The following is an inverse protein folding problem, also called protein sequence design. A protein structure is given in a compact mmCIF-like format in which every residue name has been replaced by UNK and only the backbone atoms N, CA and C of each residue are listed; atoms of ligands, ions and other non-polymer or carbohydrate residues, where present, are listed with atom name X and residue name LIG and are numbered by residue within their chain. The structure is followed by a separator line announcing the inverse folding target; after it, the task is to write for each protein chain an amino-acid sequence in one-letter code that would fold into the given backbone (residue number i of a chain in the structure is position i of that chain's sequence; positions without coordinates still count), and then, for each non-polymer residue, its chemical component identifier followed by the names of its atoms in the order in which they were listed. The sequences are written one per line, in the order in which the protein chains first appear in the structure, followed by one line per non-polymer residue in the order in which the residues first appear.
data_IF_575518187866
#
_entry.id   IF_575518187866
#
_cell.length_a   1.000
_cell.length_b   1.000
_cell.length_c   1.000
_cell.angle_alpha   90.00
_cell.angle_beta   90.00
_cell.angle_gamma   90.00
#
_symmetry.space_group_name_H-M   'P 1'
#
loop_
_entity.id
_entity.type
_entity.pdbx_description
1 polymer ?
#
# COMPACT_ATOMS: atom_id res chain seq x y z
N UNK A 1 -11.26 -35.47 40.88
CA UNK A 1 -10.71 -34.50 40.27
C UNK A 1 -11.61 -34.00 40.66
N UNK A 2 -10.86 -32.40 41.21
CA UNK A 2 -11.91 -31.28 41.62
C UNK A 2 -11.63 -30.08 40.50
N UNK A 3 -12.94 -29.94 39.72
CA UNK A 3 -13.21 -29.07 38.39
C UNK A 3 -12.54 -27.61 39.04
N UNK A 4 -11.25 -27.57 38.55
CA UNK A 4 -11.08 -26.21 38.01
C UNK A 4 -12.36 -25.10 37.67
N UNK A 5 -13.13 -24.59 38.69
CA UNK A 5 -13.94 -23.53 38.32
C UNK A 5 -13.35 -22.23 38.36
N UNK A 6 -13.42 -22.04 37.58
CA UNK A 6 -12.69 -20.58 37.26
C UNK A 6 -13.62 -19.46 37.89
N UNK A 7 -12.72 -18.57 38.21
CA UNK A 7 -13.09 -17.45 39.15
C UNK A 7 -14.81 -16.92 39.09
N UNK A 8 -15.96 -16.85 39.61
CA UNK A 8 -17.13 -16.14 39.11
C UNK A 8 -17.12 -14.85 39.17
N UNK A 9 -17.49 -14.15 38.37
CA UNK A 9 -17.60 -12.87 38.36
C UNK A 9 -18.90 -12.30 38.12
N UNK A 10 -19.67 -11.20 38.77
CA UNK A 10 -20.91 -11.12 38.54
C UNK A 10 -20.89 -10.17 37.15
N UNK A 11 -21.87 -10.50 36.17
CA UNK A 11 -22.44 -9.35 35.18
C UNK A 11 -22.22 -8.24 35.34
N UNK A 12 -22.79 -7.96 36.33
CA UNK A 12 -22.84 -6.46 36.74
C UNK A 12 -21.55 -5.60 36.65
N UNK A 13 -20.78 -6.19 37.73
CA UNK A 13 -19.00 -6.32 37.90
C UNK A 13 -18.48 -6.06 35.87
N UNK A 14 -18.27 -7.39 35.49
CA UNK A 14 -17.70 -6.97 33.96
C UNK A 14 -18.33 -6.03 33.53
N UNK A 15 -19.60 -6.11 33.04
CA UNK A 15 -20.37 -4.82 32.91
C UNK A 15 -19.72 -3.35 32.95
N UNK A 16 -19.84 -2.59 33.95
CA UNK A 16 -19.34 -1.74 34.15
C UNK A 16 -17.89 -1.00 33.69
N UNK A 17 -16.68 -2.20 34.64
CA UNK A 17 -15.31 -2.24 33.88
C UNK A 17 -15.29 -2.40 32.34
N UNK A 18 -16.14 -3.35 31.54
CA UNK A 18 -16.45 -3.33 30.17
C UNK A 18 -17.28 -1.44 29.80
N UNK A 19 -17.35 -1.20 29.75
CA UNK A 19 -18.33 0.22 29.35
C UNK A 19 -17.14 1.10 29.48
N UNK A 20 -15.81 1.17 30.76
CA UNK A 20 -15.01 2.21 30.63
C UNK A 20 -13.61 1.98 29.15
N UNK A 21 -13.84 2.96 28.69
CA UNK A 21 -12.90 3.17 26.96
C UNK A 21 -11.47 2.39 27.48
N UNK A 22 -10.92 3.94 28.81
CA UNK A 22 -9.86 3.20 29.03
C UNK A 22 -9.24 2.26 29.71
N UNK A 23 -10.02 1.40 30.38
CA UNK A 23 -9.23 0.13 30.83
C UNK A 23 -9.52 -0.82 29.53
N UNK A 24 -7.95 -1.55 29.51
CA UNK A 24 -7.84 -2.39 28.29
C UNK A 24 -8.27 -3.72 28.62
N UNK A 25 -8.37 -4.57 27.77
CA UNK A 25 -9.01 -5.95 28.39
C UNK A 25 -8.32 -6.71 29.65
N UNK A 26 -6.74 -6.81 29.29
CA UNK A 26 -5.59 -7.05 29.95
C UNK A 26 -5.61 -6.42 31.71
N UNK A 27 -5.56 -5.54 31.54
CA UNK A 27 -6.05 -4.24 33.02
C UNK A 27 -7.13 -4.69 33.31
N UNK A 28 -8.62 -4.86 32.62
CA UNK A 28 -9.47 -5.25 33.79
C UNK A 28 -9.22 -6.83 33.95
N UNK A 29 -8.71 -7.82 33.55
CA UNK A 29 -7.91 -9.16 33.65
C UNK A 29 -7.22 -8.90 35.03
N UNK A 30 -6.73 -8.57 35.35
CA UNK A 30 -5.68 -7.74 36.23
C UNK A 30 -6.47 -8.02 37.63
N UNK A 31 -7.64 -6.43 37.28
CA UNK A 31 -8.27 -6.20 38.57
C UNK A 31 -9.28 -7.23 38.95
N UNK A 32 -9.60 -8.08 37.94
CA UNK A 32 -10.64 -9.12 38.20
C UNK A 32 -9.64 -10.55 38.56
N UNK A 33 -8.54 -10.59 38.73
CA UNK A 33 -7.47 -11.71 38.61
C UNK A 33 -7.69 -12.61 37.75
N UNK A 34 -7.95 -12.57 36.33
CA UNK A 34 -8.22 -13.69 35.31
C UNK A 34 -7.96 -13.19 34.03
N UNK A 35 -7.09 -14.03 32.69
CA UNK A 35 -6.79 -13.30 32.31
C UNK A 35 -7.25 -12.54 31.10
N UNK A 36 -7.12 -11.61 30.29
CA UNK A 36 -7.54 -10.13 29.63
C UNK A 36 -8.53 -11.38 28.18
N UNK A 37 -7.90 -12.38 28.04
CA UNK A 37 -8.22 -13.77 27.29
C UNK A 37 -9.54 -14.08 27.55
N UNK A 38 -9.88 -14.11 28.50
CA UNK A 38 -11.29 -15.23 29.69
C UNK A 38 -11.99 -13.45 29.71
N UNK A 39 -11.73 -11.96 29.83
CA UNK A 39 -12.43 -11.27 29.72
C UNK A 39 -13.34 -10.73 28.86
N UNK A 40 -12.54 -10.84 27.79
CA UNK A 40 -13.31 -10.91 26.25
C UNK A 40 -14.02 -12.07 25.86
N UNK A 41 -13.66 -13.24 26.42
CA UNK A 41 -14.77 -14.37 25.92
C UNK A 41 -15.89 -14.39 26.86
N UNK A 42 -15.56 -14.20 28.46
CA UNK A 42 -16.96 -13.44 28.64
C UNK A 42 -17.58 -12.28 28.58
N UNK A 43 -17.25 -11.73 28.21
CA UNK A 43 -18.27 -10.52 27.86
C UNK A 43 -18.81 -10.69 26.26
N UNK A 44 -18.52 -11.50 25.64
CA UNK A 44 -19.01 -12.60 24.56
C UNK A 44 -20.07 -12.86 24.82
N UNK A 45 -19.71 -14.17 25.79
CA UNK A 45 -21.09 -15.44 26.42
C UNK A 45 -22.10 -14.21 27.08
N UNK A 46 -21.61 -13.04 27.80
CA UNK A 46 -22.65 -12.49 28.61
C UNK A 46 -23.25 -11.26 27.79
N UNK A 47 -23.13 -11.83 26.13
CA UNK A 47 -23.88 -10.36 25.17
C UNK A 47 -23.80 -9.25 25.37
N UNK A 48 -22.51 -8.98 25.87
CA UNK A 48 -21.61 -7.18 26.26
C UNK A 48 -21.38 -6.87 24.70
N UNK A 49 -22.09 -5.66 24.24
CA UNK A 49 -21.79 -5.18 23.39
C UNK A 49 -20.02 -5.15 22.59
N UNK A 50 -19.06 -5.29 21.51
CA UNK A 50 -18.01 -4.98 21.26
C UNK A 50 -17.51 -3.81 21.69
N UNK A 51 -16.65 -3.71 21.70
CA UNK A 51 -15.46 -3.08 22.25
C UNK A 51 -14.46 -2.39 20.99
N UNK A 52 -14.43 -1.47 20.69
CA UNK A 52 -13.68 -0.98 18.94
C UNK A 52 -12.23 -1.48 19.74
N UNK A 53 -11.85 -2.35 18.35
CA UNK A 53 -10.78 -2.12 18.69
C UNK A 53 -9.38 -1.37 18.89
N UNK A 54 -8.77 -1.64 19.24
CA UNK A 54 -7.29 -0.16 18.96
C UNK A 54 -6.97 -0.31 17.92
N UNK A 55 -6.49 0.60 17.85
CA UNK A 55 -5.56 1.27 16.34
C UNK A 55 -4.60 0.22 15.82
N UNK A 56 -5.04 -0.63 14.50
CA UNK A 56 -3.63 -1.12 14.45
C UNK A 56 -2.52 -0.80 14.17
N UNK A 57 -1.63 -0.91 14.08
CA UNK A 57 0.16 -0.69 14.28
C UNK A 57 -0.29 0.02 12.71
N UNK A 58 0.87 1.36 12.49
CA UNK A 58 0.95 1.85 10.99
C UNK A 58 2.68 1.40 10.95
N UNK A 59 2.93 1.06 9.75
CA UNK A 59 3.75 0.99 9.19
C UNK A 59 4.39 1.87 8.07
N UNK A 60 5.57 2.75 8.05
CA UNK A 60 5.78 2.94 7.48
C UNK A 60 6.42 2.51 5.84
N UNK A 61 5.87 2.04 5.11
CA UNK A 61 6.48 0.97 3.77
C UNK A 61 6.63 2.08 2.49
N UNK A 62 7.53 1.82 2.23
CA UNK A 62 8.01 2.73 0.49
C UNK A 62 6.79 2.71 0.02
N UNK A 63 5.70 3.36 0.16
CA UNK A 63 4.79 3.25 -1.17
C UNK A 63 4.83 3.21 -2.35
N UNK A 64 5.27 3.45 -2.94
CA UNK A 64 5.79 3.14 -4.52
C UNK A 64 5.86 1.30 -5.12
N UNK A 65 7.10 1.37 -4.26
CA UNK A 65 7.26 -0.44 -4.59
C UNK A 65 6.10 -1.09 -3.55
N UNK A 66 5.61 -0.93 -2.90
CA UNK A 66 4.86 -1.40 -1.78
C UNK A 66 3.36 -1.98 -3.10
N UNK A 67 3.24 -0.55 -3.73
CA UNK A 67 2.07 -0.73 -4.29
C UNK A 67 2.48 -1.54 -5.76
N UNK A 68 3.50 -1.57 -6.54
CA UNK A 68 4.25 -2.20 -7.51
C UNK A 68 3.97 -3.82 -7.10
N UNK A 69 4.83 -3.95 -6.18
CA UNK A 69 4.83 -5.83 -6.03
C UNK A 69 3.29 -5.80 -5.30
N UNK A 70 2.09 -5.08 -4.42
CA UNK A 70 1.01 -5.74 -4.58
C UNK A 70 -0.30 -5.51 -6.04
N UNK A 71 0.25 -4.37 -6.69
CA UNK A 71 -0.22 -4.97 -8.23
C UNK A 71 -0.07 -6.16 -9.05
N UNK A 72 1.20 -6.56 -8.73
CA UNK A 72 1.95 -7.40 -9.57
C UNK A 72 1.81 -8.68 -8.72
N UNK A 73 0.75 -9.09 -7.72
CA UNK A 73 0.17 -10.14 -7.33
C UNK A 73 1.27 -10.71 -6.60
N UNK A 74 2.35 -10.33 -5.86
CA UNK A 74 3.74 -10.95 -5.14
C UNK A 74 2.96 -11.36 -3.64
N UNK A 75 3.65 -12.39 -2.73
CA UNK A 75 3.05 -13.19 -1.85
C UNK A 75 3.25 -11.93 -1.18
N UNK A 76 1.91 -11.96 0.12
CA UNK A 76 2.19 -10.77 1.38
C UNK A 76 3.23 -11.08 2.37
N UNK A 77 3.42 -12.84 2.40
CA UNK A 77 4.58 -13.31 3.43
C UNK A 77 5.45 -12.80 2.49
N UNK A 78 6.22 -13.10 1.28
CA UNK A 78 7.68 -12.65 1.00
C UNK A 78 7.93 -10.79 0.78
N UNK A 79 7.01 -10.31 0.67
CA UNK A 79 6.32 -8.55 1.11
C UNK A 79 6.70 -8.17 2.37
N UNK A 80 6.48 -9.07 3.51
CA UNK A 80 6.50 -9.18 5.08
C UNK A 80 8.07 -8.97 5.07
N UNK A 81 8.50 -10.30 4.58
CA UNK A 81 10.16 -10.58 5.26
C UNK A 81 10.97 -9.35 4.07
N UNK A 82 10.28 -8.69 2.61
CA UNK A 82 11.15 -7.72 2.34
C UNK A 82 11.14 -6.59 2.84
N UNK A 83 9.96 -5.83 3.18
CA UNK A 83 9.84 -4.76 4.72
C UNK A 83 9.91 -5.37 6.10
N UNK A 84 10.60 -6.31 6.61
CA UNK A 84 10.87 -6.67 7.57
C UNK A 84 9.24 -6.85 8.66
N UNK A 85 8.45 -6.98 7.89
CA UNK A 85 6.85 -6.87 8.64
C UNK A 85 6.24 -7.88 8.74
N UNK A 86 5.07 -8.04 9.34
CA UNK A 86 4.27 -9.62 9.72
C UNK A 86 3.40 -9.22 8.59
N UNK A 87 3.14 -10.16 8.25
CA UNK A 87 1.94 -10.64 7.29
C UNK A 87 0.57 -9.76 6.99
N UNK A 88 0.29 -9.34 8.05
CA UNK A 88 -0.97 -8.73 8.72
C UNK A 88 -0.61 -7.01 8.85
N UNK A 89 0.43 -6.73 8.73
CA UNK A 89 0.87 -5.44 8.22
C UNK A 89 0.15 -5.08 6.94
N UNK A 90 1.18 -6.06 6.46
CA UNK A 90 0.76 -6.05 4.52
C UNK A 90 -0.63 -5.68 4.20
N UNK A 91 -1.48 -6.41 4.79
CA UNK A 91 -2.56 -6.78 4.54
C UNK A 91 -3.56 -5.09 5.06
N UNK A 92 -3.00 -5.39 6.48
CA UNK A 92 -3.79 -3.41 6.90
C UNK A 92 -3.10 -2.24 5.86
N UNK A 93 -1.97 -2.19 5.44
CA UNK A 93 -1.26 -1.34 4.74
C UNK A 93 -1.80 -1.61 3.10
N UNK A 94 -2.43 -2.14 2.92
CA UNK A 94 -3.30 -2.24 1.39
C UNK A 94 -4.64 -1.69 1.49
N UNK A 95 -5.03 -2.59 2.74
CA UNK A 95 -6.31 -1.66 3.27
C UNK A 95 -6.50 -0.53 3.33
N UNK A 96 -5.99 -0.14 3.89
CA UNK A 96 -5.54 1.57 4.18
C UNK A 96 -5.64 2.27 2.83
N UNK A 97 -4.64 1.98 2.03
CA UNK A 97 -4.20 2.55 1.06
C UNK A 97 -5.24 1.92 -0.30
N UNK A 98 -6.67 1.88 0.32
CA UNK A 98 -7.67 1.02 -0.41
C UNK A 98 -7.23 0.49 -2.14
N UNK A 99 -5.92 -0.75 -1.77
CA UNK A 99 -5.65 -1.40 -3.09
C UNK A 99 -6.39 -2.71 -3.19
N UNK A 100 -6.83 -3.09 -4.06
CA UNK A 100 -7.34 -3.98 -4.27
C UNK A 100 -6.38 -5.35 -4.85
N UNK A 101 -6.68 -6.70 -5.25
CA UNK A 101 -5.76 -7.55 -5.66
C UNK A 101 -6.58 -8.20 -6.29
N UNK A 102 -6.48 -8.54 -7.42
CA UNK A 102 -6.82 -9.60 -8.37
C UNK A 102 -6.07 -10.98 -8.16
N UNK A 103 -5.83 -11.16 -6.80
CA UNK A 103 -5.14 -12.58 -6.44
C UNK A 103 -5.64 -13.80 -6.88
N UNK A 104 -5.28 -14.99 -7.20
CA UNK A 104 -5.84 -16.41 -7.42
C UNK A 104 -4.39 -17.22 -6.93
N UNK A 105 -4.36 -18.49 -7.07
CA UNK A 105 -3.64 -19.26 -6.69
C UNK A 105 -2.55 -19.48 -7.95
N UNK A 106 -3.19 -19.12 -9.31
CA UNK A 106 -2.28 -19.37 -10.11
C UNK A 106 -1.61 -17.81 -11.09
N UNK A 107 -1.97 -16.76 -10.05
CA UNK A 107 -1.32 -15.18 -11.01
C UNK A 107 -0.48 -14.88 -9.79
N UNK A 108 -0.13 -15.68 -8.50
CA UNK A 108 0.50 -15.05 -7.68
C UNK A 108 2.33 -15.51 -7.74
N UNK A 109 2.69 -14.46 -7.81
CA UNK A 109 4.24 -14.49 -8.05
C UNK A 109 5.32 -14.34 -6.73
N UNK A 110 6.37 -14.98 -7.13
CA UNK A 110 7.49 -14.50 -6.25
C UNK A 110 7.83 -13.31 -5.96
N UNK A 111 8.95 -12.86 -4.63
CA UNK A 111 9.24 -11.61 -4.84
C UNK A 111 10.71 -11.56 -5.85
N UNK A 112 11.48 -12.91 -5.92
CA UNK A 112 12.43 -13.12 -6.74
C UNK A 112 12.26 -12.52 -8.38
N UNK A 113 10.88 -13.31 -8.46
CA UNK A 113 10.42 -13.14 -9.91
C UNK A 113 10.02 -11.66 -10.30
N UNK A 114 9.09 -11.05 -9.16
CA UNK A 114 8.81 -9.89 -9.28
C UNK A 114 10.22 -8.80 -9.37
N UNK A 115 11.07 -9.06 -9.03
CA UNK A 115 12.38 -8.10 -8.77
C UNK A 115 13.37 -8.24 -10.58
N UNK A 116 12.97 -9.31 -11.09
CA UNK A 116 13.35 -9.81 -12.41
C UNK A 116 12.85 -8.93 -13.31
N UNK A 117 11.03 -9.11 -12.98
CA UNK A 117 10.52 -8.26 -13.87
C UNK A 117 10.54 -6.35 -13.59
N UNK A 118 10.67 -6.06 -12.46
CA UNK A 118 10.83 -5.13 -12.50
C UNK A 118 12.00 -4.44 -12.94
N UNK A 119 13.21 -5.04 -12.77
CA UNK A 119 14.33 -4.84 -13.46
C UNK A 119 14.26 -4.49 -15.46
N UNK A 120 13.78 -5.52 -15.80
CA UNK A 120 13.44 -5.63 -17.22
C UNK A 120 12.41 -5.04 -17.76
N UNK A 121 11.39 -4.33 -17.19
CA UNK A 121 10.48 -2.75 -17.29
C UNK A 121 11.34 -1.91 -17.02
N UNK A 122 12.35 -1.71 -16.22
CA UNK A 122 13.38 -0.15 -16.02
C UNK A 122 14.35 -0.60 -17.26
N UNK A 123 14.80 -1.48 -17.40
CA UNK A 123 15.15 -1.82 -18.50
C UNK A 123 15.01 -0.88 -20.18
N UNK A 124 14.04 -1.76 -20.36
CA UNK A 124 12.99 -1.25 -21.20
C UNK A 124 12.94 -0.04 -21.25
N UNK A 125 12.30 1.23 -20.31
CA UNK A 125 11.93 2.03 -20.00
C UNK A 125 13.14 2.98 -20.82
N UNK A 126 14.44 2.67 -19.76
CA UNK A 126 15.67 3.14 -20.06
C UNK A 126 15.95 2.85 -21.95
N UNK A 127 16.15 1.64 -22.54
CA UNK A 127 16.50 1.86 -23.69
C UNK A 127 15.61 2.42 -24.48
N UNK A 128 14.29 2.86 -24.28
CA UNK A 128 13.09 3.49 -25.17
C UNK A 128 14.06 5.01 -24.99
N UNK A 129 13.87 5.88 -24.06
CA UNK A 129 14.80 6.99 -23.67
C UNK A 129 15.87 7.18 -24.73
N UNK A 130 17.21 6.11 -24.68
CA UNK A 130 18.19 5.97 -25.11
C UNK A 130 17.46 6.40 -26.82
N UNK A 131 16.88 5.62 -27.26
CA UNK A 131 16.55 5.43 -28.51
C UNK A 131 15.96 6.73 -29.06
N UNK A 132 15.03 7.18 -28.47
CA UNK A 132 14.17 8.47 -28.86
C UNK A 132 15.61 9.51 -28.49
N UNK A 133 16.64 9.59 -27.98
CA UNK A 133 17.51 11.06 -27.88
C UNK A 133 18.12 10.33 -29.25
N UNK A 134 18.85 9.17 -29.51
CA UNK A 134 19.43 8.77 -30.46
C UNK A 134 18.55 9.40 -31.88
N UNK A 135 16.95 8.66 -31.81
CA UNK A 135 16.82 9.90 -32.81
C UNK A 135 15.95 11.27 -32.76
N UNK A 136 16.59 11.59 -31.40
CA UNK A 136 16.63 13.04 -32.03
C UNK A 136 17.56 13.86 -31.94
N UNK A 137 18.67 13.37 -31.60
CA UNK A 137 20.28 13.74 -32.51
C UNK A 137 20.22 13.95 -33.49
N UNK A 138 19.64 12.52 -34.09
CA UNK A 138 19.75 12.31 -36.03
C UNK A 138 18.93 13.28 -36.28
N UNK A 139 18.02 13.84 -35.76
CA UNK A 139 16.86 14.94 -36.59
C UNK A 139 17.51 16.25 -36.17
N UNK A 140 18.06 16.86 -35.26
CA UNK A 140 19.00 17.60 -35.63
C UNK A 140 20.39 17.74 -36.64
N UNK A 141 20.92 16.67 -36.84
CA UNK A 141 22.07 16.99 -38.16
C UNK A 141 21.45 16.99 -39.28
N UNK A 142 20.13 16.96 -39.38
CA UNK A 142 20.13 17.35 -40.83
C UNK A 142 19.97 18.84 -41.10
N UNK A 143 20.88 19.37 -41.67
CA UNK A 143 21.64 20.68 -41.88
C UNK A 143 20.46 21.07 -42.99
N UNK A 144 19.88 21.93 -42.88
CA UNK A 144 18.92 22.48 -44.23
C UNK A 144 19.79 23.13 -45.21
N UNK A 145 19.72 22.09 -46.76
CA UNK A 145 20.82 22.53 -47.15
C UNK A 145 19.85 23.21 -48.79
N UNK A 146 18.52 23.33 -48.60
CA UNK A 146 17.19 23.87 -49.08
C UNK A 146 17.54 25.64 -49.59
N UNK A 147 17.01 26.24 -50.47
CA UNK A 147 16.97 27.82 -50.52
C UNK A 147 16.04 27.85 -49.33
N UNK A 148 16.52 29.24 -48.45
CA UNK A 148 15.85 29.87 -47.91
C UNK A 148 15.02 30.36 -48.06
N UNK A 149 13.50 30.20 -47.74
CA UNK A 149 12.53 30.49 -48.24
C UNK A 149 11.50 32.11 -48.24
N UNK A 150 12.75 33.09 -47.23
CA UNK A 150 12.79 34.32 -47.61
C UNK A 150 12.83 35.21 -47.95
N UNK A 151 13.64 34.87 -49.35
CA UNK A 151 14.35 35.54 -50.00
C UNK A 151 13.91 35.87 -51.43
N UNK A 152 12.47 35.89 -51.32
CA UNK A 152 11.59 35.87 -52.50
C UNK A 152 10.54 37.65 -52.07
N UNK A 153 10.41 38.27 -50.94
CA UNK A 153 10.12 39.56 -50.89
C UNK A 153 10.50 40.24 -51.92
N UNK A 154 9.81 40.70 -53.16
CA UNK A 154 9.92 41.89 -53.68
C UNK A 154 9.37 42.68 -53.11
N UNK A 155 10.12 44.26 -53.55
CA UNK A 155 9.47 45.64 -52.72
C UNK A 155 8.02 45.31 -52.90
N UNK A 156 7.15 45.84 -51.53
CA UNK A 156 6.01 46.38 -51.51
C UNK A 156 6.01 47.79 -52.37
N UNK A 157 4.91 48.01 -53.03
CA UNK A 157 5.00 49.62 -53.99
C UNK A 157 4.00 50.13 -53.15
N UNK A 158 4.18 51.16 -52.23
CA UNK A 158 3.68 51.89 -51.80
C UNK A 158 2.30 52.71 -52.77
N UNK A 159 1.31 52.59 -52.33
CA UNK A 159 0.13 53.14 -53.45
C UNK A 159 -0.04 54.45 -52.02
N UNK A 160 0.66 55.64 -52.69
CA UNK A 160 -0.18 56.87 -52.67
C UNK A 160 -1.88 57.36 -52.88
N UNK A 161 -2.32 57.16 -52.31
CA UNK A 161 -4.19 57.48 -52.74
C UNK A 161 -3.60 59.50 -52.94
N UNK A 162 -4.19 60.06 -53.48
CA UNK A 162 -4.95 61.31 -53.60
C UNK A 162 -6.22 61.71 -53.64
#
# INVERSE_FOLDING_TARGET
MSRKRGKVISRAALARLWDDPGLSSDRIGEMLGISGAAVRWRAKTLGLPPRAGGEKPHYDLDCEIFERMWRANVRPAEMGRHFGVRLHAILWNAQRRGLTRNCTRHNSIGLAEFMELDLRRRMEVAAAVERAAMRNAEMVDKVFTGPKPWTKCGPLKARVAA
#
